data_IF_019870433879
#
_entry.id   IF_019870433879
#
_cell.length_a   1.000
_cell.length_b   1.000
_cell.length_c   1.000
_cell.angle_alpha   90.00
_cell.angle_beta   90.00
_cell.angle_gamma   90.00
#
_symmetry.space_group_name_H-M   'P 1'
#
loop_
_entity.id
_entity.type
_entity.pdbx_description
1 polymer ?
#
# COMPACT_ATOMS: atom_id res chain seq x y z
N UNK A 1 -13.98 4.79 -12.80
CA UNK A 1 -12.82 5.63 -12.66
C UNK A 1 -12.71 5.60 -11.09
N UNK A 2 -13.73 7.27 -10.99
CA UNK A 2 -13.41 7.48 -9.27
C UNK A 2 -13.28 6.52 -8.52
N UNK A 3 -14.08 5.86 -8.17
CA UNK A 3 -13.83 4.69 -6.71
C UNK A 3 -12.94 3.92 -7.02
N UNK A 4 -12.39 2.97 -8.13
CA UNK A 4 -10.60 2.57 -8.65
C UNK A 4 -9.86 3.32 -7.66
N UNK A 5 -9.73 4.95 -8.43
CA UNK A 5 -8.65 5.66 -7.94
C UNK A 5 -9.08 6.07 -5.78
N UNK A 6 -10.55 6.19 -5.43
CA UNK A 6 -10.52 6.37 -4.33
C UNK A 6 -9.84 5.21 -3.35
N UNK A 7 -10.25 3.91 -3.97
CA UNK A 7 -9.48 2.32 -3.55
C UNK A 7 -8.29 2.54 -2.84
N UNK A 8 -7.15 2.93 -4.22
CA UNK A 8 -5.91 3.03 -3.78
C UNK A 8 -5.28 4.35 -2.74
N UNK A 9 -6.17 5.40 -2.77
CA UNK A 9 -6.14 6.74 -1.86
C UNK A 9 -6.66 6.48 -0.52
N UNK A 10 -7.52 5.11 -0.62
CA UNK A 10 -8.06 4.77 0.87
C UNK A 10 -6.51 3.44 1.05
N UNK A 11 -6.04 2.68 0.65
CA UNK A 11 -5.10 1.96 0.68
C UNK A 11 -3.75 2.90 1.17
N UNK A 12 -3.32 4.02 0.65
CA UNK A 12 -2.71 4.84 1.26
C UNK A 12 -3.07 5.46 1.83
N UNK A 13 -3.63 5.94 2.84
CA UNK A 13 -4.19 6.00 4.02
C UNK A 13 -4.17 5.24 5.09
N UNK A 14 -4.75 4.13 4.67
CA UNK A 14 -4.53 3.17 5.76
C UNK A 14 -3.21 2.10 6.03
N UNK A 15 -2.28 2.83 5.27
CA UNK A 15 -0.77 2.17 5.31
C UNK A 15 -0.14 2.95 5.83
N UNK A 16 -0.81 3.92 6.11
CA UNK A 16 0.26 4.75 7.18
C UNK A 16 0.11 4.46 8.91
N UNK A 17 -0.75 3.41 9.15
CA UNK A 17 -0.85 2.47 10.25
C UNK A 17 -0.94 1.22 10.22
N UNK A 18 -0.77 0.74 8.99
CA UNK A 18 -0.96 -0.56 8.26
C UNK A 18 -1.88 -1.73 8.92
N UNK A 19 -2.97 -0.68 9.36
CA UNK A 19 -4.13 -1.65 10.30
C UNK A 19 -5.03 -2.05 9.21
N UNK A 20 -4.98 -3.73 9.23
CA UNK A 20 -5.76 -4.90 8.23
C UNK A 20 -7.16 -4.29 8.73
N UNK A 21 -7.24 -3.91 9.39
CA UNK A 21 -9.13 -3.70 9.45
C UNK A 21 -9.62 -1.99 9.52
N UNK A 22 -8.53 -0.89 9.39
CA UNK A 22 -8.85 0.16 8.54
C UNK A 22 -10.17 0.37 8.19
N UNK A 23 -10.43 1.14 8.54
CA UNK A 23 -12.64 1.53 7.99
C UNK A 23 -12.36 1.76 6.42
N UNK A 24 -11.58 2.39 5.94
CA UNK A 24 -11.41 3.09 4.73
C UNK A 24 -11.05 2.05 4.03
N UNK A 25 -10.81 1.02 3.93
CA UNK A 25 -10.68 -0.40 3.07
C UNK A 25 -11.80 -1.09 2.73
N UNK A 26 -12.65 -0.98 3.04
CA UNK A 26 -13.62 -1.60 2.69
C UNK A 26 -15.00 -0.48 2.03
N UNK A 27 -14.77 1.20 1.66
CA UNK A 27 -15.76 1.84 1.30
C UNK A 27 -15.32 2.16 0.08
N UNK A 28 -14.01 1.64 -0.48
CA UNK A 28 -14.47 1.16 -2.29
C UNK A 28 -13.68 -0.01 -2.45
N UNK A 29 -13.22 -0.66 -1.82
CA UNK A 29 -12.76 -1.84 -1.83
C UNK A 29 -13.91 -3.66 -1.65
N UNK A 30 -13.91 -4.24 -2.75
CA UNK A 30 -14.79 -5.43 -2.01
C UNK A 30 -14.15 -6.30 -3.04
N UNK A 31 -15.01 -7.86 -2.21
CA UNK A 31 -13.89 -9.12 -2.83
C UNK A 31 -12.63 -9.01 -2.67
N UNK A 32 -12.33 -9.75 -3.53
CA UNK A 32 -10.20 -9.98 -3.62
C UNK A 32 -9.41 -8.60 -3.82
N UNK A 33 -9.70 -7.54 -4.30
CA UNK A 33 -9.33 -6.47 -4.20
C UNK A 33 -9.33 -6.07 -2.74
N UNK A 34 -10.45 -6.16 -1.81
CA UNK A 34 -10.37 -5.99 -0.40
C UNK A 34 -9.94 -6.75 0.34
N UNK A 35 -10.02 -8.07 -0.04
CA UNK A 35 -8.74 -8.98 0.68
C UNK A 35 -7.44 -8.92 0.27
N UNK A 36 -7.04 -8.29 -0.76
CA UNK A 36 -5.56 -8.13 -1.27
C UNK A 36 -5.16 -6.71 -0.31
N UNK A 37 -6.12 -5.61 -0.40
CA UNK A 37 -5.68 -4.45 0.21
C UNK A 37 -5.15 -4.69 2.08
N UNK A 38 -6.46 -5.71 2.62
CA UNK A 38 -6.25 -6.40 4.02
C UNK A 38 -5.08 -7.11 3.99
N UNK A 39 -4.35 -7.73 3.08
CA UNK A 39 -3.26 -8.47 3.16
C UNK A 39 -2.16 -8.13 2.97
N UNK A 40 -2.08 -6.57 1.96
CA UNK A 40 -0.89 -5.81 2.26
C UNK A 40 -0.72 -5.22 3.57
N UNK A 41 -1.66 -4.60 4.34
CA UNK A 41 -2.10 -4.09 5.58
C UNK A 41 -1.19 -5.24 6.11
N UNK A 42 -1.76 -6.06 6.59
CA UNK A 42 -1.47 -7.38 7.55
C UNK A 42 -0.67 -7.65 7.35
N UNK A 43 0.63 -7.39 5.87
CA UNK A 43 2.00 -7.87 6.12
C UNK A 43 2.77 -6.80 6.25
N UNK A 44 2.80 -5.71 6.31
CA UNK A 44 2.78 -4.26 6.72
C UNK A 44 2.89 -4.61 8.24
N UNK A 45 2.14 -4.44 9.20
CA UNK A 45 1.66 -4.85 10.23
C UNK A 45 2.65 -5.50 10.82
N UNK A 46 2.75 -6.89 10.76
CA UNK A 46 3.81 -8.08 11.07
C UNK A 46 5.06 -7.76 10.85
N UNK A 47 5.45 -6.72 9.67
CA UNK A 47 6.73 -6.43 9.38
C UNK A 47 7.21 -4.74 10.18
N UNK A 48 6.29 -4.56 11.19
CA UNK A 48 6.25 -3.07 11.81
C UNK A 48 6.52 -1.83 10.99
N UNK A 49 5.91 -2.14 9.17
CA UNK A 49 6.31 -1.25 8.35
C UNK A 49 5.01 -0.80 8.10
N UNK A 50 5.39 0.97 7.74
CA UNK A 50 4.19 2.12 7.76
C UNK A 50 4.34 2.58 6.04
N UNK A 51 3.59 2.86 5.36
CA UNK A 51 4.00 3.03 4.24
C UNK A 51 3.33 4.88 4.13
N UNK A 52 4.50 5.21 3.13
CA UNK A 52 4.78 6.95 3.28
C UNK A 52 4.32 7.04 1.58
N UNK A 53 3.53 8.27 0.78
CA UNK A 53 3.51 8.57 -0.16
C UNK A 53 1.82 7.57 -0.91
N UNK A 54 1.68 7.14 -2.17
CA UNK A 54 0.83 7.12 -2.46
C UNK A 54 1.39 6.50 -3.84
N UNK A 55 0.24 5.15 -4.55
CA UNK A 55 0.19 4.35 -5.87
C UNK A 55 0.23 5.94 -6.85
N UNK A 56 0.96 5.66 -7.97
CA UNK A 56 0.00 6.29 -8.84
C UNK A 56 -0.44 5.48 -9.89
N UNK A 57 -1.26 5.62 -10.43
CA UNK A 57 -2.82 4.81 -11.24
C UNK A 57 -3.28 5.88 -12.66
N UNK A 58 -3.09 5.00 -13.43
CA UNK A 58 -3.70 5.21 -14.89
C UNK A 58 -4.15 4.15 -15.46
N UNK A 59 -5.62 3.84 -14.85
CA UNK A 59 -6.54 2.56 -15.45
C UNK A 59 -7.23 3.18 -16.65
N UNK A 60 -7.32 2.23 -17.91
CA UNK A 60 -8.01 2.81 -18.93
C UNK A 60 -8.78 1.57 -18.69
N UNK A 61 -10.33 1.92 -19.50
CA UNK A 61 -11.28 0.99 -19.49
C UNK A 61 -10.91 0.10 -21.03
N UNK A 62 -10.94 -1.36 -20.91
CA UNK A 62 -10.84 -2.07 -21.75
C UNK A 62 -12.18 -2.92 -21.90
N UNK A 63 -13.10 -2.93 -21.38
CA UNK A 63 -14.67 -3.31 -21.24
C UNK A 63 -15.82 -2.52 -20.42
N UNK A 64 -17.20 -2.50 -21.16
CA UNK A 64 -17.40 -1.70 -20.09
C UNK A 64 -19.44 -2.43 -20.28
N UNK A 65 -19.97 -1.89 -19.35
CA UNK A 65 -21.46 -2.99 -19.58
C UNK A 65 -22.11 -2.29 -18.62
N UNK A 66 -23.77 -2.07 -18.00
CA UNK A 66 -24.22 -1.54 -17.26
C UNK A 66 -23.80 -1.42 -16.11
N UNK A 67 -23.43 -2.53 -15.52
CA UNK A 67 -22.94 -3.33 -13.89
C UNK A 67 -21.61 -3.49 -13.79
N UNK A 68 -20.74 -3.59 -14.64
CA UNK A 68 -19.53 -3.84 -14.95
C UNK A 68 -18.69 -2.87 -15.68
N UNK A 69 -17.48 -2.54 -15.11
CA UNK A 69 -16.63 -2.17 -16.05
C UNK A 69 -15.05 -3.08 -15.63
N UNK A 70 -14.76 -3.23 -16.77
CA UNK A 70 -13.29 -4.32 -16.86
C UNK A 70 -11.92 -2.98 -17.29
N UNK A 71 -11.27 -3.24 -16.13
CA UNK A 71 -10.04 -2.18 -15.79
C UNK A 71 -8.61 -2.99 -16.59
N UNK A 72 -7.99 -2.01 -17.39
CA UNK A 72 -6.17 -2.94 -17.52
C UNK A 72 -5.57 -1.29 -16.86
N UNK A 73 -4.91 -1.19 -15.80
CA UNK A 73 -3.70 -0.55 -15.52
C UNK A 73 -2.29 -1.13 -15.15
N UNK A 74 -1.40 0.39 -14.96
CA UNK A 74 -0.15 0.16 -14.53
C UNK A 74 -0.32 1.02 -13.36
N UNK A 75 -0.37 0.01 -12.27
CA UNK A 75 -0.17 0.57 -10.73
C UNK A 75 1.44 0.88 -10.80
N UNK A 76 1.90 2.33 -10.48
CA UNK A 76 2.79 2.35 -10.14
C UNK A 76 3.00 2.68 -8.62
N UNK A 77 3.80 1.86 -7.86
CA UNK A 77 4.28 1.59 -6.55
C UNK A 77 5.75 2.62 -6.12
N UNK A 78 6.22 3.19 -7.34
CA UNK A 78 7.75 3.74 -6.61
C UNK A 78 7.64 4.78 -5.53
N UNK A 79 6.57 5.56 -5.73
CA UNK A 79 6.24 6.81 -5.08
C UNK A 79 5.81 6.33 -3.21
N UNK A 80 5.38 4.81 -3.14
CA UNK A 80 4.44 4.42 -1.96
C UNK A 80 5.63 3.55 -1.72
N UNK A 81 6.42 4.36 -0.50
CA UNK A 81 7.88 3.63 0.40
C UNK A 81 7.55 3.11 1.20
N UNK A 82 7.97 1.99 1.90
CA UNK A 82 7.41 1.24 2.88
C UNK A 82 8.68 1.82 3.74
N UNK A 83 8.29 2.42 4.93
CA UNK A 83 9.40 3.16 6.41
C UNK A 83 9.40 1.39 7.37
N UNK A 84 10.65 0.88 7.17
CA UNK A 84 10.48 -0.37 8.46
C UNK A 84 10.76 0.52 9.34
N UNK A 85 11.16 -0.03 10.94
CA UNK A 85 11.28 0.32 11.93
C UNK A 85 12.65 0.46 11.91
N UNK A 86 13.74 -0.66 11.11
CA UNK A 86 14.76 -0.70 10.97
C UNK A 86 15.89 -0.09 9.76
N UNK A 87 14.89 0.66 8.93
CA UNK A 87 15.48 1.40 7.35
C UNK A 87 16.21 2.29 7.87
N UNK A 88 16.98 2.87 9.33
CA UNK A 88 17.44 4.09 9.51
C UNK A 88 18.28 4.61 10.31
N UNK A 89 19.68 3.60 10.57
CA UNK A 89 20.52 4.06 11.25
C UNK A 89 21.92 2.94 11.56
N UNK A 90 21.50 1.60 11.07
CA UNK A 90 22.71 1.08 11.08
C UNK A 90 23.72 0.80 10.61
N UNK A 91 23.77 1.59 9.34
CA UNK A 91 24.70 1.84 8.40
C UNK A 91 26.61 2.80 8.72
N UNK A 92 25.68 3.39 10.23
CA UNK A 92 26.40 4.56 10.34
C UNK A 92 27.24 4.50 11.46
N UNK A 93 26.70 3.49 12.70
CA UNK A 93 27.43 3.71 14.11
C UNK A 93 27.70 1.86 14.62
N UNK A 94 28.20 1.23 13.90
CA UNK A 94 29.11 0.06 14.20
C UNK A 94 30.42 0.94 14.99
N UNK A 95 30.70 0.67 16.44
CA UNK A 95 31.74 1.09 17.03
C UNK A 95 32.51 0.11 16.71
N UNK A 96 33.52 0.59 16.20
CA UNK A 96 35.07 -0.28 15.64
C UNK A 96 35.49 -0.95 16.91
N UNK A 97 35.22 -1.79 17.85
CA UNK A 97 36.10 -2.79 18.71
C UNK A 97 37.17 -3.04 18.51
N UNK A 98 38.26 -2.12 18.35
CA UNK A 98 39.85 -2.89 18.00
C UNK A 98 39.91 -3.44 19.18
N UNK A 99 39.71 -4.87 19.53
CA UNK A 99 40.18 -5.61 20.93
C UNK A 99 41.91 -5.69 20.90
N UNK A 100 42.16 -5.69 21.96
CA UNK A 100 43.63 -5.64 22.38
C UNK A 100 44.09 -7.24 22.17
#
# INVERSE_FOLDING_TARGET
MAAYKAMWEDAAAASRTSDPKHQRLDDHARGNALSLLRYMMEQNHKHGATGQGAASVAPIVVKSSKTKVELLDCVDGSKWVQAEPNSSSEWTLSPIFLGS
#
